data_IF_596330014126
#
_entry.id   IF_596330014126
#
_cell.length_a   1.000
_cell.length_b   1.000
_cell.length_c   1.000
_cell.angle_alpha   90.00
_cell.angle_beta   90.00
_cell.angle_gamma   90.00
#
_symmetry.space_group_name_H-M   'P 1'
#
loop_
_entity.id
_entity.type
_entity.pdbx_description
1 polymer ?
#
# COMPACT_ATOMS: atom_id res chain seq x y z
N UNK A 1 72.19 -46.23 15.86
CA UNK A 1 72.30 -44.53 15.23
C UNK A 1 71.44 -44.48 14.10
N UNK A 2 70.11 -44.69 13.83
CA UNK A 2 69.08 -44.57 13.05
C UNK A 2 67.86 -42.71 13.51
N UNK A 3 68.80 -42.28 12.88
CA UNK A 3 67.44 -40.70 12.52
C UNK A 3 66.50 -40.69 11.57
N UNK A 4 65.49 -41.19 12.68
CA UNK A 4 64.09 -40.95 11.83
C UNK A 4 63.07 -39.67 11.52
N UNK A 5 62.89 -38.99 10.29
CA UNK A 5 62.69 -37.52 10.10
C UNK A 5 61.36 -37.86 10.37
N UNK A 6 60.77 -37.06 11.06
CA UNK A 6 59.14 -36.96 11.01
C UNK A 6 58.90 -35.68 10.43
N UNK A 7 58.44 -35.72 9.20
CA UNK A 7 57.91 -35.20 8.14
C UNK A 7 56.27 -34.68 9.10
N UNK A 8 56.16 -33.24 9.23
CA UNK A 8 54.96 -32.94 10.20
C UNK A 8 54.29 -32.35 8.66
N UNK A 9 53.14 -33.52 8.12
CA UNK A 9 52.55 -32.64 6.92
C UNK A 9 51.11 -31.69 7.89
N UNK A 10 51.36 -30.36 7.49
CA UNK A 10 50.50 -29.52 7.60
C UNK A 10 49.55 -29.33 6.34
N UNK A 11 48.45 -30.19 6.44
CA UNK A 11 47.13 -29.41 6.10
C UNK A 11 46.35 -28.07 6.27
N UNK A 12 47.03 -27.33 5.01
CA UNK A 12 46.13 -25.85 4.78
C UNK A 12 44.86 -25.93 4.48
N UNK A 13 43.80 -25.93 5.31
CA UNK A 13 42.52 -25.60 4.83
C UNK A 13 42.04 -24.58 4.53
N UNK A 14 42.50 -24.49 3.00
CA UNK A 14 41.62 -23.34 2.38
C UNK A 14 40.21 -23.67 2.51
N UNK A 15 39.89 -22.63 3.33
CA UNK A 15 38.28 -22.56 3.19
C UNK A 15 37.90 -21.52 2.36
N UNK A 16 37.74 -21.55 1.19
CA UNK A 16 36.90 -20.89 0.27
C UNK A 16 35.16 -20.30 0.79
N UNK A 17 35.40 -19.37 1.66
CA UNK A 17 34.47 -18.41 1.79
C UNK A 17 33.84 -18.01 0.53
N UNK A 18 32.42 -18.71 -0.06
CA UNK A 18 31.63 -18.37 -0.92
C UNK A 18 31.02 -17.23 -0.37
N UNK A 19 31.43 -16.11 -0.86
CA UNK A 19 30.83 -14.70 -0.09
C UNK A 19 29.77 -14.66 -1.77
N UNK A 20 28.50 -15.49 -1.41
CA UNK A 20 27.47 -14.71 -1.77
C UNK A 20 26.98 -13.39 -2.11
N UNK A 21 27.27 -12.57 -2.84
CA UNK A 21 26.93 -11.10 -2.89
C UNK A 21 25.02 -11.85 -3.10
N UNK A 22 24.75 -11.12 -1.91
CA UNK A 22 23.44 -10.95 -1.89
C UNK A 22 23.25 -9.63 -2.73
N UNK A 23 23.21 -9.66 -3.86
CA UNK A 23 22.65 -8.25 -4.78
C UNK A 23 21.41 -8.11 -4.15
N UNK A 24 21.80 -7.21 -2.69
CA UNK A 24 20.04 -6.44 -2.32
C UNK A 24 19.67 -5.52 -3.72
N UNK A 25 18.90 -6.29 -4.58
CA UNK A 25 17.94 -5.24 -5.30
C UNK A 25 17.05 -4.29 -4.38
N UNK A 26 17.43 -3.30 -4.60
CA UNK A 26 16.76 -2.50 -2.96
C UNK A 26 15.40 -2.10 -4.19
N UNK A 27 14.78 -2.72 -4.49
CA UNK A 27 12.99 -3.08 -4.29
C UNK A 27 12.90 -2.18 -3.50
N UNK A 28 12.42 -0.71 -3.90
CA UNK A 28 11.80 0.46 -3.02
C UNK A 28 10.24 -0.06 -2.82
N UNK A 29 10.36 -1.24 -1.74
CA UNK A 29 9.17 -1.78 -1.92
C UNK A 29 8.75 -1.21 -0.26
N UNK A 30 7.62 0.24 -0.67
CA UNK A 30 7.08 1.13 0.33
C UNK A 30 6.81 -0.17 1.54
N UNK A 31 7.04 0.32 2.66
CA UNK A 31 6.36 -0.19 3.66
C UNK A 31 5.42 -0.05 4.06
N UNK A 32 4.32 -1.17 3.62
CA UNK A 32 3.10 -1.00 3.90
C UNK A 32 2.02 -0.60 5.29
N UNK A 33 3.27 -1.18 6.40
CA UNK A 33 2.53 -0.48 7.92
C UNK A 33 3.59 0.07 8.42
N UNK A 34 3.10 1.51 8.50
CA UNK A 34 4.64 2.18 9.19
C UNK A 34 4.29 2.53 11.06
N UNK A 35 5.60 1.74 11.29
CA UNK A 35 5.52 1.82 13.40
C UNK A 35 5.59 2.90 13.97
N UNK A 36 4.43 4.35 13.14
CA UNK A 36 4.32 5.28 13.89
C UNK A 36 3.24 5.13 14.67
N UNK A 37 3.02 5.56 15.90
CA UNK A 37 2.31 6.25 16.62
C UNK A 37 1.36 7.64 16.35
N UNK A 38 1.98 8.04 15.72
CA UNK A 38 1.04 9.21 14.86
C UNK A 38 -0.60 9.09 15.04
N UNK A 39 -1.53 10.41 15.26
CA UNK A 39 -2.86 9.96 15.48
C UNK A 39 -2.65 11.03 14.33
N UNK A 40 -3.72 10.88 13.42
CA UNK A 40 -4.11 11.54 12.24
C UNK A 40 -5.42 12.13 12.14
N UNK A 41 -6.24 13.24 11.75
CA UNK A 41 -7.08 13.14 11.58
C UNK A 41 -7.71 13.77 9.78
N UNK A 42 -8.20 13.77 9.55
CA UNK A 42 -9.13 14.28 8.09
C UNK A 42 -8.32 15.98 7.87
N UNK A 43 -8.34 16.54 8.69
CA UNK A 43 -7.99 18.02 9.04
C UNK A 43 -6.21 17.49 8.74
N UNK A 44 -5.35 16.45 8.85
CA UNK A 44 -3.85 17.05 8.63
C UNK A 44 -3.73 16.56 7.27
N UNK A 45 -4.52 15.76 6.96
CA UNK A 45 -4.46 15.51 5.21
C UNK A 45 -5.63 16.83 4.41
N UNK A 46 -6.15 17.70 4.75
CA UNK A 46 -6.53 18.54 4.18
C UNK A 46 -5.18 19.55 4.15
N UNK A 47 -5.18 19.78 5.18
CA UNK A 47 -4.10 20.39 5.65
C UNK A 47 -2.84 20.25 4.77
N UNK A 48 -2.44 19.03 3.94
CA UNK A 48 -1.29 18.72 2.78
C UNK A 48 -1.86 19.19 1.82
N UNK A 49 -3.12 20.01 1.68
CA UNK A 49 -3.87 19.92 0.27
C UNK A 49 -5.01 18.94 -0.56
N UNK A 50 -4.89 17.70 0.22
CA UNK A 50 -5.96 16.90 -0.13
C UNK A 50 -7.21 17.48 -0.35
N UNK A 51 -8.58 17.02 -0.90
CA UNK A 51 -9.16 17.93 -1.09
C UNK A 51 -10.20 16.78 -1.22
N UNK A 52 -11.38 17.03 -0.16
CA UNK A 52 -12.74 15.89 0.44
C UNK A 52 -13.92 15.77 -0.96
N UNK A 53 -13.51 15.02 -1.57
CA UNK A 53 -15.33 15.03 -2.20
C UNK A 53 -16.29 14.18 -1.52
N UNK A 54 -16.17 13.12 -1.02
CA UNK A 54 -17.45 12.38 -0.68
C UNK A 54 -16.75 11.95 1.19
N UNK A 55 -17.78 12.15 2.09
CA UNK A 55 -17.46 11.07 2.75
C UNK A 55 -18.55 10.40 2.96
N UNK A 56 -18.27 9.24 3.27
CA UNK A 56 -19.50 7.86 3.93
C UNK A 56 -19.28 7.72 4.82
N UNK A 57 -20.78 6.94 5.05
CA UNK A 57 -21.37 6.57 6.74
C UNK A 57 -20.26 5.38 6.81
N UNK A 58 -19.87 4.92 7.63
CA UNK A 58 -18.88 4.47 8.58
C UNK A 58 -20.14 3.60 9.62
N UNK A 59 -21.42 3.74 9.55
CA UNK A 59 -22.18 2.76 10.11
C UNK A 59 -21.57 0.87 10.37
N UNK A 60 -21.44 0.64 9.40
CA UNK A 60 -21.31 -0.85 9.26
C UNK A 60 -19.71 -1.09 9.00
N UNK A 61 -18.70 0.23 9.96
CA UNK A 61 -17.53 -0.31 9.87
C UNK A 61 -17.10 0.15 11.22
N UNK A 62 -16.73 -0.98 12.00
CA UNK A 62 -16.66 -1.19 13.42
C UNK A 62 -15.68 -0.05 14.11
N UNK A 63 -15.53 0.68 14.66
CA UNK A 63 -14.44 1.04 15.26
C UNK A 63 -13.78 2.71 14.11
N UNK A 64 -14.80 2.67 12.88
CA UNK A 64 -13.55 3.56 11.97
C UNK A 64 -14.64 5.05 12.49
N UNK A 65 -13.59 6.17 12.29
CA UNK A 65 -13.89 7.45 12.83
C UNK A 65 -14.19 8.04 11.67
N UNK A 66 -13.87 7.62 10.58
CA UNK A 66 -14.16 8.22 9.48
C UNK A 66 -13.73 7.71 8.10
N UNK A 67 -14.42 7.61 6.81
CA UNK A 67 -13.92 7.46 5.45
C UNK A 67 -13.90 8.82 4.71
N UNK A 68 -13.35 8.79 4.09
CA UNK A 68 -13.06 10.24 2.74
C UNK A 68 -12.55 9.78 1.36
N UNK A 69 -13.67 9.94 0.63
CA UNK A 69 -13.13 9.65 -0.75
C UNK A 69 -12.81 11.11 -1.20
N UNK A 70 -11.21 11.45 -2.13
CA UNK A 70 -10.82 12.67 -2.41
C UNK A 70 -9.86 12.38 -3.50
N UNK A 71 -9.31 13.51 -3.54
CA UNK A 71 -8.47 13.96 -4.51
C UNK A 71 -7.03 14.76 -3.94
N UNK A 72 -5.54 14.67 -4.03
CA UNK A 72 -4.56 15.19 -3.94
C UNK A 72 -3.91 15.12 -5.05
N UNK A 73 -2.93 16.63 -5.12
CA UNK A 73 -1.85 16.80 -5.93
C UNK A 73 -0.84 16.41 -5.31
N UNK A 74 0.05 15.72 -5.83
CA UNK A 74 1.49 15.73 -5.99
C UNK A 74 2.45 16.42 -6.46
N UNK A 75 3.99 16.99 -6.06
CA UNK A 75 4.95 17.53 -6.57
C UNK A 75 4.95 17.84 -7.96
N UNK A 76 4.30 17.02 -8.76
CA UNK A 76 4.40 17.26 -10.17
C UNK A 76 3.23 18.07 -10.71
N UNK A 77 1.91 18.47 -9.84
CA UNK A 77 1.13 18.89 -9.89
C UNK A 77 -0.05 17.98 -10.69
N UNK A 78 0.18 16.53 -10.57
CA UNK A 78 -0.98 15.68 -10.96
C UNK A 78 -1.92 15.24 -9.91
N UNK A 79 -3.01 15.18 -10.66
CA UNK A 79 -4.09 14.92 -9.66
C UNK A 79 -4.70 13.26 -9.36
N UNK A 80 -4.43 12.52 -8.31
CA UNK A 80 -5.09 11.13 -7.91
C UNK A 80 -5.80 11.07 -7.12
N UNK A 81 -6.45 10.34 -7.21
CA UNK A 81 -8.10 9.91 -5.68
C UNK A 81 -7.26 8.92 -5.43
N UNK A 82 -8.12 9.29 -3.94
CA UNK A 82 -7.51 8.75 -2.57
C UNK A 82 -8.73 8.22 -2.10
N UNK A 83 -9.01 7.19 -1.10
CA UNK A 83 -9.97 6.66 -0.42
C UNK A 83 -9.03 6.71 1.08
N UNK A 84 -9.47 7.86 2.21
CA UNK A 84 -8.62 7.76 3.51
C UNK A 84 -9.79 6.83 4.61
N UNK A 85 -9.38 5.91 5.51
CA UNK A 85 -9.99 5.82 6.37
C UNK A 85 -9.45 5.78 7.96
N UNK A 86 -10.02 6.15 8.82
CA UNK A 86 -9.22 6.61 9.74
C UNK A 86 -9.89 6.16 10.84
N UNK A 87 -8.71 5.63 12.37
CA UNK A 87 -9.54 4.57 12.87
C UNK A 87 -8.83 5.22 13.91
N UNK A 88 -9.22 5.00 15.85
CA UNK A 88 -8.79 5.28 16.84
C UNK A 88 -7.24 5.29 16.92
N UNK A 89 -6.63 3.96 16.77
CA UNK A 89 -5.21 3.65 16.04
C UNK A 89 -4.72 3.04 15.44
N UNK A 90 -3.66 2.67 15.52
CA UNK A 90 -2.79 1.08 14.06
C UNK A 90 -3.35 0.27 14.22
N UNK A 91 -3.73 -0.12 15.42
CA UNK A 91 -4.22 -1.31 16.13
C UNK A 91 -5.46 -1.54 15.69
N UNK A 92 -6.63 -0.72 15.90
CA UNK A 92 -7.78 -0.72 15.88
C UNK A 92 -7.68 -0.92 14.17
N UNK A 93 -7.14 -0.25 13.36
CA UNK A 93 -7.28 -0.03 11.59
C UNK A 93 -6.94 -1.11 11.41
N UNK A 94 -5.60 -1.83 12.20
CA UNK A 94 -5.28 -3.19 11.61
C UNK A 94 -6.58 -4.34 12.15
N UNK A 95 -6.55 -4.27 12.82
CA UNK A 95 -7.97 -5.23 13.56
C UNK A 95 -9.43 -5.65 12.48
N UNK A 96 -9.74 -4.38 12.10
CA UNK A 96 -11.14 -3.98 11.61
C UNK A 96 -11.14 -3.67 10.55
N UNK A 97 -10.28 -2.69 9.95
CA UNK A 97 -10.42 -2.28 8.72
C UNK A 97 -9.51 -2.73 7.52
N UNK A 98 -8.53 -3.32 7.89
CA UNK A 98 -7.44 -4.54 6.69
C UNK A 98 -8.77 -5.13 5.75
N UNK A 99 -9.21 -5.89 6.55
CA UNK A 99 -9.90 -6.71 5.33
C UNK A 99 -10.99 -5.92 4.78
N UNK A 100 -11.47 -5.17 5.04
CA UNK A 100 -12.04 -4.28 3.76
C UNK A 100 -11.53 -3.84 3.02
N UNK A 101 -9.96 -2.94 3.41
CA UNK A 101 -9.27 -2.65 2.39
C UNK A 101 -8.63 -3.14 1.11
N UNK A 102 -8.23 -4.38 1.73
CA UNK A 102 -7.59 -5.72 0.94
C UNK A 102 -8.83 -6.27 -0.28
N UNK A 103 -9.94 -6.53 0.60
CA UNK A 103 -11.55 -6.67 -0.67
C UNK A 103 -11.23 -5.61 -1.54
N UNK A 104 -10.96 -4.48 -1.45
CA UNK A 104 -11.11 -3.86 -2.59
C UNK A 104 -10.04 -2.92 -3.23
N UNK A 105 -8.93 -3.51 -3.23
CA UNK A 105 -7.79 -3.30 -4.05
C UNK A 105 -7.27 -4.60 -5.12
N UNK A 106 -6.34 -4.21 -6.03
CA UNK A 106 -5.59 -5.19 -6.71
C UNK A 106 -5.99 -5.62 -7.74
N UNK A 107 -6.38 -6.79 -8.31
CA UNK A 107 -7.11 -7.65 -9.06
C UNK A 107 -7.97 -8.36 -9.04
N UNK A 108 -7.86 -8.61 -7.86
CA UNK A 108 -8.80 -10.03 -7.04
C UNK A 108 -10.34 -9.19 -6.55
N UNK A 109 -10.06 -7.36 -6.64
CA UNK A 109 -10.67 -6.71 -5.79
C UNK A 109 -12.22 -6.91 -6.00
N UNK A 110 -12.89 -7.09 -4.67
CA UNK A 110 -14.99 -7.51 -4.78
C UNK A 110 -15.16 -5.71 -4.90
N UNK A 111 -15.88 -5.93 -6.31
CA UNK A 111 -16.52 -4.50 -6.80
C UNK A 111 -18.08 -4.63 -7.08
N UNK A 112 -18.70 -5.82 -6.55
CA UNK A 112 -19.89 -5.85 -7.27
C UNK A 112 -20.82 -5.47 -5.36
N UNK A 113 -21.59 -4.46 -5.43
CA UNK A 113 -22.20 -4.51 -4.15
C UNK A 113 -23.18 -5.27 -3.21
N UNK A 114 -23.35 -6.37 -4.40
CA UNK A 114 -24.34 -7.33 -3.41
C UNK A 114 -23.52 -8.56 -3.18
N UNK A 115 -21.80 -8.53 -3.12
CA UNK A 115 -20.62 -9.66 -2.82
C UNK A 115 -19.64 -8.75 -1.80
N UNK A 116 -19.82 -7.37 -1.68
CA UNK A 116 -19.01 -6.29 -0.77
C UNK A 116 -19.03 -6.35 0.18
N UNK A 117 -18.50 -6.56 1.31
CA UNK A 117 -18.63 -6.69 3.04
C UNK A 117 -19.49 -5.24 3.25
N UNK A 118 -18.63 -4.15 2.81
CA UNK A 118 -18.95 -2.95 3.20
C UNK A 118 -19.70 -2.50 1.71
N UNK A 119 -20.70 -2.03 1.72
CA UNK A 119 -21.33 -1.46 0.41
C UNK A 119 -20.99 -0.27 0.35
N UNK A 120 -21.00 0.84 1.06
CA UNK A 120 -20.65 2.77 1.25
C UNK A 120 -19.83 2.86 -0.02
N UNK A 121 -19.68 3.40 -0.50
CA UNK A 121 -18.69 4.00 -1.27
C UNK A 121 -18.49 2.71 -2.54
N UNK A 122 -18.14 2.08 -2.93
CA UNK A 122 -18.20 0.89 -4.06
C UNK A 122 -17.83 1.33 -5.73
N UNK A 123 -18.83 2.47 -5.89
CA UNK A 123 -18.89 2.99 -7.09
C UNK A 123 -17.95 3.62 -7.33
N UNK A 124 -17.65 4.32 -6.12
CA UNK A 124 -16.18 5.00 -6.53
C UNK A 124 -14.82 4.25 -6.24
N UNK A 125 -14.77 3.19 -5.85
CA UNK A 125 -13.38 1.97 -6.29
C UNK A 125 -13.67 1.79 -7.35
N UNK A 126 -13.81 1.78 -8.29
CA UNK A 126 -14.45 1.07 -9.79
C UNK A 126 -13.70 2.14 -10.78
N UNK A 127 -12.93 1.63 -12.11
CA UNK A 127 -12.85 2.31 -13.08
C UNK A 127 -13.40 1.49 -14.38
N UNK A 128 -14.27 2.04 -15.11
CA UNK A 128 -14.41 1.56 -16.50
C UNK A 128 -13.50 1.81 -17.04
N UNK A 129 -12.75 0.52 -18.20
CA UNK A 129 -11.87 1.07 -19.29
C UNK A 129 -13.00 1.27 -20.39
N UNK A 130 -12.75 2.45 -20.82
CA UNK A 130 -13.18 3.17 -22.14
C UNK A 130 -13.41 2.42 -23.29
N UNK A 131 -14.29 2.73 -24.32
CA UNK A 131 -14.87 2.30 -25.68
C UNK A 131 -13.87 2.03 -26.36
N UNK A 132 -12.09 2.63 -26.40
CA UNK A 132 -11.33 2.43 -27.09
C UNK A 132 -10.65 1.19 -27.42
N UNK A 133 -11.33 0.14 -27.00
CA UNK A 133 -10.63 -0.95 -28.03
C UNK A 133 -11.94 -2.15 -28.05
N UNK A 134 -11.89 -2.33 -29.40
CA UNK A 134 -13.00 -3.26 -30.22
C UNK A 134 -12.46 -4.58 -29.23
N UNK A 135 -13.22 -5.38 -29.03
CA UNK A 135 -13.33 -6.69 -28.04
C UNK A 135 -14.21 -6.72 -26.61
N UNK A 136 -14.47 -7.88 -26.10
CA UNK A 136 -14.79 -8.88 -25.31
C UNK A 136 -14.59 -7.07 -23.80
N UNK A 137 -13.64 -6.98 -23.68
CA UNK A 137 -12.73 -6.30 -22.51
C UNK A 137 -13.39 -4.32 -22.32
N UNK A 138 -13.88 -4.30 -23.53
CA UNK A 138 -14.75 -2.61 -23.86
C UNK A 138 -15.47 -2.55 -22.61
N UNK A 139 -15.79 -3.58 -21.68
CA UNK A 139 -17.04 -3.28 -20.72
C UNK A 139 -16.29 -3.61 -19.32
N UNK A 140 -14.75 -4.25 -19.13
CA UNK A 140 -14.14 -4.68 -17.55
C UNK A 140 -14.35 -3.52 -16.82
N UNK A 141 -15.01 -3.79 -15.71
CA UNK A 141 -14.40 -2.93 -13.88
C UNK A 141 -13.82 -3.77 -13.67
N UNK A 142 -12.43 -2.40 -13.18
CA UNK A 142 -11.45 -2.80 -12.10
C UNK A 142 -11.39 -1.93 -11.24
N UNK A 143 -10.47 -2.74 -10.31
CA UNK A 143 -10.35 -1.48 -8.93
C UNK A 143 -9.50 -0.39 -9.66
N UNK A 144 -9.98 0.66 -8.73
CA UNK A 144 -9.38 2.08 -8.98
C UNK A 144 -8.10 2.21 -8.02
N UNK A 145 -8.43 1.70 -7.05
CA UNK A 145 -7.27 1.66 -5.97
C UNK A 145 -6.11 0.14 -6.22
N UNK A 146 -5.00 0.27 -6.46
CA UNK A 146 -4.22 -0.75 -6.66
C UNK A 146 -3.01 -1.36 -5.29
N UNK A 147 -3.02 -0.04 -4.63
CA UNK A 147 -2.18 -0.45 -3.27
C UNK A 147 -3.03 0.55 -2.19
N UNK A 148 -2.00 0.16 -1.04
CA UNK A 148 -2.52 0.67 0.25
C UNK A 148 -1.49 0.81 1.09
N UNK A 149 -1.23 2.29 2.11
CA UNK A 149 -0.77 2.14 3.03
C UNK A 149 -1.34 2.18 4.71
N UNK A 150 -0.73 1.62 5.16
CA UNK A 150 -1.00 1.97 6.60
C UNK A 150 -0.03 2.98 7.64
N UNK A 151 -0.55 4.28 7.80
CA UNK A 151 0.20 5.33 8.42
C UNK A 151 -0.59 5.65 9.29
N UNK A 152 -0.15 5.63 10.27
CA UNK A 152 -0.39 5.57 12.04
C UNK A 152 -1.75 5.13 12.24
N UNK A 153 -2.49 5.62 12.54
CA UNK A 153 -4.32 5.35 12.87
C UNK A 153 -4.98 5.34 11.54
N UNK A 154 -4.46 5.58 10.14
CA UNK A 154 -4.92 5.85 9.46
C UNK A 154 -4.60 4.24 7.94
N UNK A 155 -5.66 4.26 7.23
CA UNK A 155 -5.37 3.63 5.89
C UNK A 155 -5.48 4.34 4.98
N UNK A 156 -4.35 4.56 3.82
CA UNK A 156 -4.69 5.31 2.65
C UNK A 156 -4.72 4.39 1.54
N UNK A 157 -5.79 4.51 0.61
CA UNK A 157 -6.25 3.72 -0.46
C UNK A 157 -5.90 4.29 -1.80
N UNK A 158 -4.73 3.76 -2.57
CA UNK A 158 -3.77 5.13 -3.46
C UNK A 158 -4.04 4.32 -5.25
N UNK A 159 -4.36 5.22 -5.80
CA UNK A 159 -4.49 4.74 -7.60
C UNK A 159 -3.51 5.31 -8.42
N UNK A 160 -3.38 4.56 -9.61
CA UNK A 160 -1.99 4.38 -10.15
C UNK A 160 -2.47 3.57 -11.81
N UNK A 161 -1.25 3.83 -12.62
CA UNK A 161 -1.67 3.22 -14.14
C UNK A 161 -1.07 1.80 -13.74
N UNK A 162 -0.21 1.52 -12.54
CA UNK A 162 0.14 0.11 -12.48
C UNK A 162 0.70 0.25 -10.96
N UNK A 163 1.15 -0.83 -10.03
CA UNK A 163 1.48 -1.47 -8.82
C UNK A 163 2.59 0.22 -8.34
N UNK A 164 3.30 0.33 -9.08
CA UNK A 164 4.49 0.81 -9.03
C UNK A 164 4.09 2.48 -8.69
N UNK A 165 3.15 2.71 -9.95
CA UNK A 165 2.49 4.24 -9.72
C UNK A 165 1.93 4.19 -8.10
N UNK A 166 0.45 3.48 -8.35
CA UNK A 166 -0.01 3.50 -6.85
C UNK A 166 1.14 3.41 -6.00
N UNK A 167 1.95 2.46 -5.31
CA UNK A 167 2.66 3.26 -4.44
C UNK A 167 3.80 4.23 -4.22
N UNK A 168 4.15 4.60 -5.03
CA UNK A 168 4.82 5.91 -5.44
C UNK A 168 3.39 7.23 -4.70
N UNK A 169 2.29 7.31 -5.00
CA UNK A 169 1.40 7.71 -4.88
C UNK A 169 0.98 8.05 -3.55
N UNK A 170 1.18 6.38 -2.78
CA UNK A 170 1.13 6.22 -1.57
C UNK A 170 2.22 6.61 -0.30
N UNK A 171 2.95 7.04 -0.72
CA UNK A 171 4.58 7.44 -0.23
C UNK A 171 4.49 9.01 -0.71
N UNK A 172 4.26 9.60 -1.70
CA UNK A 172 4.00 10.80 -1.55
C UNK A 172 2.78 11.78 -0.97
N UNK A 173 2.11 11.05 -1.01
CA UNK A 173 0.99 11.89 0.60
C UNK A 173 0.86 11.43 1.43
N UNK A 174 1.71 10.32 2.47
CA UNK A 174 2.21 9.58 3.37
C UNK A 174 3.08 10.79 3.61
N UNK A 175 4.18 11.14 2.92
CA UNK A 175 5.22 11.62 3.55
C UNK A 175 5.07 13.15 3.82
N UNK A 176 3.86 13.70 2.81
CA UNK A 176 3.09 15.22 3.21
C UNK A 176 2.60 15.38 4.25
N UNK A 177 2.29 14.36 5.00
CA UNK A 177 1.77 14.35 6.51
C UNK A 177 3.19 14.97 7.43
N UNK A 178 4.25 14.96 7.13
CA UNK A 178 5.54 15.03 7.98
C UNK A 178 6.09 16.47 7.79
N UNK A 179 5.61 16.93 6.46
CA UNK A 179 6.22 18.34 6.12
C UNK A 179 5.40 19.45 7.07
#
# INVERSE_FOLDING_TARGET
>A
MKRTLIISLIFLAIVLACGGESSSNSDNTLEKITNESGIYTVEDFTNTGFKVNKEYDVSELEDSLGVWFGFWKNDFNKSFDYEIRIYPSQELALDKGLSFVEEVIGEDAILKKSLSSWKEGIQHRRLRRGNSMSGSEANSIRAKYLDYIIYGNSMVLCTGLDLTVARQNCSDLSNSLNK
#
